data_IF_464614237282
#
_entry.id   IF_464614237282
#
_cell.length_a   1.000
_cell.length_b   1.000
_cell.length_c   1.000
_cell.angle_alpha   90.00
_cell.angle_beta   90.00
_cell.angle_gamma   90.00
#
_symmetry.space_group_name_H-M   'P 1'
#
loop_
_entity.id
_entity.type
_entity.pdbx_description
1 polymer ?
#
# COMPACT_ATOMS: atom_id res chain seq x y z
N UNK A 1 -1.42 8.58 8.66
CA UNK A 1 -1.92 7.34 8.32
C UNK A 1 -3.68 7.29 8.28
N UNK A 2 -4.26 7.88 9.58
CA UNK A 2 -5.60 7.64 9.36
C UNK A 2 -6.36 8.68 8.47
N UNK A 3 -6.29 9.96 8.32
CA UNK A 3 -6.52 10.46 7.17
C UNK A 3 -6.79 9.92 6.31
N UNK A 4 -5.81 9.51 5.90
CA UNK A 4 -5.71 8.78 4.40
C UNK A 4 -6.39 7.63 3.95
N UNK A 5 -6.44 6.57 4.93
CA UNK A 5 -7.69 5.53 5.37
C UNK A 5 -8.74 5.64 5.22
N UNK A 6 -9.33 7.27 5.51
CA UNK A 6 -10.56 7.82 5.48
C UNK A 6 -10.98 8.39 4.41
N UNK A 7 -10.00 9.12 3.83
CA UNK A 7 -9.96 9.21 2.38
C UNK A 7 -10.62 8.56 1.40
N UNK A 8 -9.62 6.95 1.56
CA UNK A 8 -10.08 5.80 0.73
C UNK A 8 -11.18 5.58 0.78
N UNK A 9 -11.81 5.15 1.80
CA UNK A 9 -12.71 4.18 2.41
C UNK A 9 -14.12 5.35 1.78
N UNK A 10 -13.79 6.76 1.99
CA UNK A 10 -15.10 7.14 1.43
C UNK A 10 -15.22 7.49 0.09
N UNK A 11 -14.25 7.82 -0.56
CA UNK A 11 -14.07 7.95 -2.17
C UNK A 11 -14.48 6.80 -3.13
N UNK A 12 -14.04 5.73 -2.91
CA UNK A 12 -13.88 4.68 -3.68
C UNK A 12 -15.52 3.56 -3.50
N UNK A 13 -16.42 3.62 -2.03
CA UNK A 13 -17.96 3.29 -2.75
C UNK A 13 -19.17 4.00 -3.33
N UNK A 14 -18.28 5.60 -3.75
CA UNK A 14 -19.50 6.27 -4.31
C UNK A 14 -18.81 6.44 -5.97
N UNK A 15 -17.96 5.13 -6.40
CA UNK A 15 -17.50 5.07 -7.52
C UNK A 15 -18.18 3.76 -8.22
N UNK A 16 -18.61 2.69 -7.31
CA UNK A 16 -18.93 1.47 -7.09
C UNK A 16 -20.23 1.17 -6.61
N UNK A 17 -21.09 1.97 -6.27
CA UNK A 17 -22.43 2.25 -5.48
C UNK A 17 -22.77 0.70 -4.15
N UNK A 18 -21.38 0.86 -3.65
CA UNK A 18 -21.21 0.43 -2.31
C UNK A 18 -20.89 1.17 -1.54
N UNK A 19 -21.35 0.31 -0.27
CA UNK A 19 -20.92 1.51 1.47
C UNK A 19 -19.27 1.26 1.00
N UNK A 20 -18.86 2.47 2.52
CA UNK A 20 -17.37 2.52 2.95
C UNK A 20 -16.82 1.39 3.69
N UNK A 21 -17.96 0.58 4.14
CA UNK A 21 -17.88 -0.94 4.94
C UNK A 21 -17.33 -1.65 4.12
N UNK A 22 -17.56 -2.17 2.75
CA UNK A 22 -17.03 -2.65 2.04
C UNK A 22 -15.78 -2.80 1.51
N UNK A 23 -15.36 -1.40 1.79
CA UNK A 23 -14.03 -0.98 1.00
C UNK A 23 -12.74 -2.07 2.32
N UNK A 24 -11.74 -2.31 1.47
CA UNK A 24 -10.90 -2.82 2.07
C UNK A 24 -9.45 -2.37 1.34
N UNK A 25 -8.57 -2.20 2.82
CA UNK A 25 -7.43 -1.52 2.54
C UNK A 25 -6.12 -2.17 2.55
N UNK A 26 -5.45 -2.25 1.53
CA UNK A 26 -3.92 -3.05 1.76
C UNK A 26 -3.02 -1.86 1.14
N UNK A 27 -1.31 -1.25 2.35
CA UNK A 27 -0.74 -1.16 2.52
C UNK A 27 0.30 -2.12 1.79
N UNK A 28 1.45 -1.53 0.69
CA UNK A 28 2.51 -1.61 0.74
C UNK A 28 3.63 -0.49 0.61
N UNK A 29 4.40 -0.63 1.73
CA UNK A 29 5.55 0.25 1.93
C UNK A 29 6.71 -0.01 0.95
N UNK A 30 7.28 0.82 0.29
CA UNK A 30 8.29 1.39 -0.90
C UNK A 30 9.79 0.54 0.26
N UNK A 31 10.31 -0.16 -0.67
CA UNK A 31 11.65 -0.33 0.23
C UNK A 31 12.79 0.25 -0.48
N UNK A 32 13.70 0.64 0.58
CA UNK A 32 15.35 1.36 -0.16
C UNK A 32 16.36 -0.77 0.23
N UNK A 33 17.54 -0.49 -0.35
CA UNK A 33 18.66 -1.06 -0.07
C UNK A 33 19.75 -0.55 0.23
N UNK A 34 19.97 -0.30 1.48
CA UNK A 34 20.75 0.11 2.35
C UNK A 34 22.55 -0.45 1.56
N UNK A 35 22.76 -1.18 1.46
CA UNK A 35 23.80 -2.26 1.19
C UNK A 35 23.10 -3.31 -0.34
N UNK A 36 24.18 -3.72 -1.36
CA UNK A 36 23.98 -4.66 -1.92
C UNK A 36 22.83 -4.78 -2.96
N UNK A 37 22.96 -3.34 -3.47
CA UNK A 37 22.46 -2.90 -4.12
C UNK A 37 23.07 -3.86 -5.91
N UNK A 38 22.37 -4.51 -6.79
CA UNK A 38 22.30 -4.72 -7.97
C UNK A 38 23.16 -6.55 -7.90
N UNK A 39 23.03 -7.17 -6.57
CA UNK A 39 23.71 -8.54 -6.58
C UNK A 39 22.36 -8.99 -6.62
N UNK A 40 21.12 -9.00 -6.42
CA UNK A 40 20.15 -8.75 -6.45
C UNK A 40 19.89 -10.57 -7.05
N UNK A 41 20.17 -10.26 -8.61
CA UNK A 41 20.15 -10.98 -9.76
C UNK A 41 21.37 -12.08 -9.64
N UNK A 42 22.19 -11.66 -8.75
CA UNK A 42 23.38 -13.10 -8.78
C UNK A 42 23.46 -13.73 -7.55
N UNK A 43 21.97 -13.62 -6.80
CA UNK A 43 21.98 -14.40 -5.61
C UNK A 43 22.89 -14.03 -4.43
N UNK A 44 22.87 -12.66 -4.61
CA UNK A 44 24.05 -12.39 -3.33
C UNK A 44 22.70 -11.91 -2.12
N UNK A 45 23.67 -11.66 -1.20
CA UNK A 45 22.67 -10.59 0.27
C UNK A 45 22.48 -9.55 -0.17
N UNK A 46 21.10 -9.26 0.14
CA UNK A 46 20.79 -7.68 0.02
C UNK A 46 20.26 -7.47 1.32
N UNK A 47 20.70 -6.05 2.19
CA UNK A 47 20.19 -5.39 2.81
C UNK A 47 18.68 -4.90 2.30
N UNK A 48 17.46 -5.06 3.21
CA UNK A 48 16.47 -3.98 2.73
C UNK A 48 15.75 -3.24 3.51
N UNK A 49 15.13 -2.17 3.89
CA UNK A 49 14.45 -1.84 5.05
C UNK A 49 13.66 -1.28 3.97
N UNK A 50 12.16 -0.94 4.56
CA UNK A 50 11.12 -0.37 4.52
C UNK A 50 11.48 1.17 4.82
N UNK A 51 10.32 2.10 4.81
CA UNK A 51 10.50 3.58 4.89
C UNK A 51 9.20 4.16 4.53
N UNK A 52 9.37 5.39 5.12
CA UNK A 52 7.68 5.90 5.21
C UNK A 52 6.88 6.08 4.32
N UNK A 53 7.28 5.10 3.47
CA UNK A 53 6.15 6.14 1.57
C UNK A 53 5.68 4.74 1.20
N UNK A 54 4.75 4.48 0.78
CA UNK A 54 4.25 3.68 -0.10
C UNK A 54 3.14 3.68 -0.65
N UNK A 55 2.42 2.39 -1.67
CA UNK A 55 1.08 2.74 -2.23
C UNK A 55 -0.16 2.24 -1.51
N UNK A 56 -0.93 3.01 -0.77
CA UNK A 56 -2.65 2.13 -0.48
C UNK A 56 -3.54 2.08 -1.62
N UNK A 57 -3.92 0.74 -1.42
CA UNK A 57 -4.76 0.00 -2.40
C UNK A 57 -6.16 -0.26 -1.66
N UNK A 58 -7.26 0.90 -2.00
CA UNK A 58 -8.33 0.74 -1.96
C UNK A 58 -9.51 -0.32 -2.55
N UNK A 59 -10.00 -1.62 -2.41
CA UNK A 59 -10.78 -2.16 -3.09
C UNK A 59 -12.23 -3.19 -2.38
N UNK A 60 -12.99 -3.45 -3.28
CA UNK A 60 -14.02 -4.13 -2.64
C UNK A 60 -13.86 -5.52 -3.48
N UNK A 61 -14.10 -6.81 -2.68
CA UNK A 61 -14.07 -8.22 -3.05
C UNK A 61 -15.30 -8.72 -3.83
N UNK A 62 -14.97 -8.98 -5.08
CA UNK A 62 -16.53 -9.10 -6.24
C UNK A 62 -16.10 -10.99 -5.94
N UNK A 63 -17.20 -11.37 -6.14
CA UNK A 63 -17.64 -12.76 -6.80
C UNK A 63 -17.30 -13.20 -8.56
N UNK A 64 -16.91 -12.44 -9.18
CA UNK A 64 -17.02 -12.29 -10.23
C UNK A 64 -15.50 -12.37 -10.53
N UNK A 65 -15.01 -13.10 -11.79
CA UNK A 65 -13.55 -13.22 -12.15
C UNK A 65 -13.16 -11.73 -12.97
N UNK A 66 -14.05 -11.21 -12.97
CA UNK A 66 -13.02 -10.01 -13.67
C UNK A 66 -13.08 -8.49 -12.53
N UNK A 67 -11.97 -7.87 -13.20
CA UNK A 67 -11.09 -6.74 -12.58
C UNK A 67 -11.84 -5.37 -12.93
N UNK A 68 -12.31 -4.17 -12.29
CA UNK A 68 -12.79 -3.30 -12.85
C UNK A 68 -12.30 -2.22 -12.48
N UNK A 69 -11.81 -0.90 -13.11
CA UNK A 69 -11.47 0.23 -12.98
C UNK A 69 -10.13 0.38 -12.66
N UNK A 70 -9.60 1.23 -12.41
CA UNK A 70 -8.33 1.99 -12.14
C UNK A 70 -7.92 1.79 -10.83
N UNK A 71 -7.07 0.89 -10.20
CA UNK A 71 -6.50 0.89 -8.58
C UNK A 71 -5.14 0.82 -8.36
N UNK A 72 -4.57 2.00 -8.34
CA UNK A 72 -4.29 2.68 -7.05
C UNK A 72 -4.42 4.01 -6.70
N UNK A 73 -4.52 4.48 -5.84
CA UNK A 73 -4.06 5.75 -5.24
C UNK A 73 -2.36 5.40 -4.91
N UNK A 74 -2.00 6.37 -5.81
CA UNK A 74 -0.27 6.74 -5.04
C UNK A 74 -0.41 7.80 -4.32
N UNK A 75 0.20 7.90 -3.04
CA UNK A 75 0.10 9.02 -2.29
C UNK A 75 1.92 8.91 -1.34
N UNK A 76 2.57 9.91 -1.25
CA UNK A 76 3.90 9.42 -0.67
C UNK A 76 3.56 10.34 0.75
N UNK A 77 3.76 9.33 1.88
CA UNK A 77 3.83 9.80 2.73
C UNK A 77 4.73 10.61 3.64
N UNK A 78 4.92 11.28 3.20
CA UNK A 78 5.69 12.36 3.85
C UNK A 78 5.58 13.01 5.38
N UNK A 79 5.96 12.68 6.21
CA UNK A 79 6.20 13.36 7.95
C UNK A 79 5.69 12.46 8.56
N UNK A 80 5.79 10.93 8.74
CA UNK A 80 6.11 10.92 10.12
C UNK A 80 7.40 9.90 10.45
N UNK A 81 7.79 10.36 10.97
CA UNK A 81 9.38 10.22 11.64
C UNK A 81 8.87 8.75 12.19
N UNK A 82 9.56 7.38 12.30
CA UNK A 82 10.06 6.30 12.99
C UNK A 82 8.30 5.79 12.88
N UNK A 83 7.24 5.78 12.29
CA UNK A 83 6.50 4.64 12.45
C UNK A 83 7.08 3.05 11.95
N UNK A 84 7.24 2.54 13.21
CA UNK A 84 7.12 1.37 13.39
C UNK A 84 5.47 0.31 12.52
N UNK A 85 6.29 -0.09 11.39
CA UNK A 85 4.71 -0.45 10.66
C UNK A 85 4.47 -1.82 11.16
N UNK A 86 4.56 -2.21 12.19
CA UNK A 86 3.94 -3.73 13.20
C UNK A 86 4.27 -4.90 12.03
N UNK A 87 5.18 -4.85 11.29
CA UNK A 87 5.97 -5.96 10.73
C UNK A 87 7.20 -6.88 11.48
N UNK A 88 7.42 -6.23 12.62
CA UNK A 88 8.45 -7.13 13.43
C UNK A 88 7.15 -8.66 13.35
N UNK A 89 8.28 -9.73 13.30
CA UNK A 89 7.67 -10.99 13.45
C UNK A 89 7.41 -11.18 15.43
#
# INVERSE_FOLDING_TARGET
MAFKLDEIKNTGPTMAGRGPEEVRVMLSPHRICPLGAHIDHQGGTVSAMTINEGILLGFIHSVDTEVKGPVPFSHSLMNQRGVDWGLSK
#
